data_IF_437515478492
#
_entry.id   IF_437515478492
#
_cell.length_a   1.000
_cell.length_b   1.000
_cell.length_c   1.000
_cell.angle_alpha   90.00
_cell.angle_beta   90.00
_cell.angle_gamma   90.00
#
_symmetry.space_group_name_H-M   'P 1'
#
loop_
_entity.id
_entity.type
_entity.pdbx_description
1 polymer ?
#
# COMPACT_ATOMS: atom_id res chain seq x y z
N UNK A 1 -3.88 7.87 -12.62
CA UNK A 1 -4.02 6.93 -11.03
C UNK A 1 -3.51 7.42 -9.83
N UNK A 2 -2.38 7.41 -10.09
CA UNK A 2 -1.55 7.89 -8.40
C UNK A 2 -1.90 9.09 -8.11
N UNK A 3 -2.52 10.48 -8.79
CA UNK A 3 -2.29 11.84 -8.82
C UNK A 3 -3.92 11.27 -7.87
N UNK A 4 -5.16 10.69 -8.36
CA UNK A 4 -6.30 10.62 -8.23
C UNK A 4 -6.27 10.14 -6.95
N UNK A 5 -6.09 9.11 -6.40
CA UNK A 5 -5.36 8.29 -5.16
C UNK A 5 -4.97 9.11 -3.99
N UNK A 6 -3.92 10.09 -4.48
CA UNK A 6 -3.53 11.46 -3.86
C UNK A 6 -4.59 12.32 -3.33
N UNK A 7 -5.10 12.59 -4.93
CA UNK A 7 -6.40 13.50 -3.96
C UNK A 7 -7.45 12.95 -3.09
N UNK A 8 -8.12 11.70 -3.69
CA UNK A 8 -9.08 11.46 -2.77
C UNK A 8 -8.80 11.28 -1.37
N UNK A 9 -7.17 11.04 -1.26
CA UNK A 9 -6.66 10.61 0.68
C UNK A 9 -6.80 11.81 1.11
N UNK A 10 -6.57 12.89 0.06
CA UNK A 10 -6.07 14.53 1.01
C UNK A 10 -7.78 14.87 0.91
N UNK A 11 -9.02 14.75 0.18
CA UNK A 11 -10.55 15.04 0.47
C UNK A 11 -10.57 14.31 1.82
N UNK A 12 -10.05 12.83 2.11
CA UNK A 12 -10.45 12.53 3.32
C UNK A 12 -9.88 12.91 4.30
N UNK A 13 -9.10 14.25 4.21
CA UNK A 13 -8.74 14.42 5.57
C UNK A 13 -7.14 13.84 6.25
N UNK A 14 -7.03 12.60 5.63
CA UNK A 14 -5.26 12.62 5.97
C UNK A 14 -4.49 13.50 5.33
N UNK A 15 -3.41 13.32 6.58
CA UNK A 15 -2.26 14.46 6.46
C UNK A 15 -1.72 14.66 5.40
N UNK A 16 -0.74 15.42 5.02
CA UNK A 16 -0.31 16.49 4.05
C UNK A 16 0.64 15.27 3.51
N UNK A 17 -0.16 14.41 1.94
CA UNK A 17 0.66 13.51 1.23
C UNK A 17 1.70 13.91 0.01
N UNK A 18 2.30 13.58 0.52
CA UNK A 18 3.82 14.04 0.18
C UNK A 18 4.00 12.83 -0.88
N UNK A 19 3.61 13.10 -2.76
CA UNK A 19 4.16 12.47 -3.48
C UNK A 19 5.90 12.50 -4.15
N UNK A 20 5.88 10.96 -4.26
CA UNK A 20 7.45 11.18 -4.80
C UNK A 20 7.71 10.12 -5.95
N UNK A 21 8.56 11.12 -7.17
CA UNK A 21 8.75 9.69 -8.25
C UNK A 21 10.47 9.61 -8.27
N UNK A 22 10.37 8.46 -8.37
CA UNK A 22 11.99 7.94 -9.00
C UNK A 22 12.17 7.12 -10.21
N UNK A 23 13.32 7.67 -11.20
CA UNK A 23 13.71 7.62 -12.04
C UNK A 23 14.96 7.58 -12.03
N UNK A 24 16.41 7.19 -12.76
CA UNK A 24 17.56 7.48 -12.78
C UNK A 24 17.22 8.57 -14.29
N UNK A 25 16.71 8.54 -15.22
CA UNK A 25 16.64 8.99 -16.27
C UNK A 25 16.06 10.25 -16.64
N UNK A 26 15.13 10.66 -15.71
CA UNK A 26 14.23 11.82 -15.41
C UNK A 26 14.99 13.24 -15.93
N UNK A 27 14.67 13.95 -17.18
CA UNK A 27 15.23 14.75 -17.35
C UNK A 27 14.78 16.03 -16.42
N UNK A 28 15.87 17.10 -16.68
CA UNK A 28 15.20 18.36 -15.56
C UNK A 28 13.95 18.57 -16.31
N UNK A 29 13.29 18.57 -17.96
CA UNK A 29 12.05 19.19 -18.10
C UNK A 29 11.11 18.02 -17.35
N UNK A 30 11.19 16.88 -17.27
CA UNK A 30 10.11 15.97 -16.39
C UNK A 30 10.48 16.21 -15.17
N UNK A 31 11.86 16.38 -13.93
CA UNK A 31 11.55 16.85 -12.89
C UNK A 31 10.59 18.14 -12.64
N UNK A 32 10.94 19.53 -13.70
CA UNK A 32 9.95 20.49 -13.19
C UNK A 32 8.78 20.28 -13.36
N UNK A 33 8.15 19.61 -14.47
CA UNK A 33 6.92 19.09 -14.63
C UNK A 33 6.38 18.18 -13.63
N UNK A 34 6.96 17.57 -12.95
CA UNK A 34 6.45 16.32 -11.83
C UNK A 34 6.37 17.67 -10.75
N UNK A 35 7.38 18.37 -10.35
CA UNK A 35 6.92 19.44 -9.82
C UNK A 35 6.04 20.29 -9.48
N UNK A 36 5.40 20.27 -10.57
CA UNK A 36 4.75 21.76 -11.01
C UNK A 36 3.13 21.05 -10.56
N UNK A 37 3.13 19.76 -10.22
CA UNK A 37 2.16 18.93 -10.43
C UNK A 37 2.57 18.35 -8.68
N UNK A 38 3.09 18.92 -7.71
CA UNK A 38 3.91 18.70 -6.31
C UNK A 38 4.18 17.25 -6.14
N UNK A 39 4.72 17.06 -6.91
CA UNK A 39 5.65 15.57 -7.05
C UNK A 39 7.11 16.00 -6.91
N UNK A 40 7.71 15.07 -5.97
CA UNK A 40 9.27 15.28 -5.21
C UNK A 40 10.19 14.47 -6.26
N UNK A 41 10.30 14.92 -7.12
CA UNK A 41 11.78 13.26 -7.19
C UNK A 41 12.95 13.59 -7.04
N UNK A 42 13.08 12.12 -6.60
CA UNK A 42 13.74 11.61 -5.90
C UNK A 42 15.22 11.05 -6.55
N UNK A 43 16.17 11.44 -6.17
CA UNK A 43 17.22 10.62 -7.15
C UNK A 43 18.00 9.09 -6.55
N UNK A 44 18.03 8.29 -7.85
CA UNK A 44 18.66 7.62 -7.28
C UNK A 44 19.74 6.95 -8.60
N UNK A 45 20.88 7.00 -7.92
CA UNK A 45 22.33 6.70 -8.57
C UNK A 45 22.76 5.59 -9.29
N UNK A 46 21.89 4.49 -8.89
CA UNK A 46 22.40 3.42 -9.77
C UNK A 46 20.89 2.44 -9.47
N UNK A 47 20.41 1.45 -10.21
CA UNK A 47 18.92 0.24 -9.70
C UNK A 47 19.38 -0.63 -8.83
N UNK A 48 21.19 -0.23 -8.10
CA UNK A 48 21.74 -1.43 -7.24
C UNK A 48 21.42 -0.09 -5.59
N UNK A 49 21.22 1.07 -5.50
CA UNK A 49 21.26 1.77 -4.61
C UNK A 49 19.78 2.87 -4.63
N UNK A 50 18.94 2.75 -3.54
CA UNK A 50 18.17 3.57 -3.36
C UNK A 50 18.43 5.21 -2.65
N UNK A 51 19.21 5.36 -2.64
CA UNK A 51 19.60 6.79 -2.70
C UNK A 51 19.25 7.50 -1.53
N UNK A 52 18.42 8.56 -2.14
CA UNK A 52 17.65 9.37 -1.55
C UNK A 52 15.93 8.57 -0.84
N UNK A 53 15.88 7.66 -1.58
CA UNK A 53 14.55 6.94 -1.39
C UNK A 53 14.76 6.01 -0.33
N UNK A 54 15.41 5.57 -0.19
CA UNK A 54 16.28 4.78 1.16
C UNK A 54 15.74 5.41 2.62
N UNK A 55 15.94 6.85 2.13
CA UNK A 55 15.86 7.60 3.72
C UNK A 55 14.46 7.84 4.02
N UNK A 56 13.72 7.61 3.06
CA UNK A 56 12.13 8.22 3.18
C UNK A 56 11.25 7.75 3.29
N UNK A 57 11.93 6.31 2.72
CA UNK A 57 10.60 5.29 2.81
C UNK A 57 11.11 4.33 3.88
N UNK A 58 10.00 4.77 5.18
CA UNK A 58 9.53 4.11 6.63
C UNK A 58 8.51 3.62 6.47
N UNK A 59 8.37 3.78 7.81
CA UNK A 59 7.05 2.87 8.35
C UNK A 59 5.68 3.42 8.06
N UNK A 60 5.82 4.71 7.68
CA UNK A 60 4.71 5.40 7.59
C UNK A 60 4.43 5.73 6.13
N UNK A 61 5.25 5.00 5.53
CA UNK A 61 5.10 5.47 3.79
C UNK A 61 4.65 4.09 2.91
N UNK A 62 3.78 4.58 2.28
CA UNK A 62 2.48 3.83 1.13
C UNK A 62 3.75 4.06 -0.16
N UNK A 63 4.13 2.96 -0.52
CA UNK A 63 4.82 2.65 -1.67
C UNK A 63 3.89 2.61 -2.85
N UNK A 64 4.06 2.97 -3.76
CA UNK A 64 3.60 2.83 -4.79
C UNK A 64 4.30 2.46 -6.10
N UNK A 65 4.85 1.38 -6.26
CA UNK A 65 5.80 0.58 -6.87
C UNK A 65 5.53 -0.61 -8.06
N UNK A 66 4.92 -0.29 -9.39
CA UNK A 66 5.03 -1.28 -10.63
C UNK A 66 5.76 -1.20 -11.32
N UNK A 67 6.20 -2.56 -11.95
CA UNK A 67 7.28 -2.74 -12.78
C UNK A 67 8.60 -2.78 -12.43
N UNK A 68 8.96 -2.80 -10.83
CA UNK A 68 10.35 -2.58 -10.57
C UNK A 68 11.31 -4.39 -10.96
N UNK A 69 12.26 -3.67 -11.19
CA UNK A 69 12.96 -5.43 -11.46
C UNK A 69 13.18 -6.22 -10.12
N UNK A 70 13.42 -7.35 -10.29
CA UNK A 70 13.00 -8.38 -9.18
C UNK A 70 14.29 -8.10 -7.98
N UNK A 71 15.70 -7.61 -8.63
CA UNK A 71 16.40 -6.83 -7.73
C UNK A 71 16.43 -5.25 -6.96
N UNK A 72 15.86 -4.78 -8.02
CA UNK A 72 15.21 -3.29 -7.04
C UNK A 72 14.22 -4.20 -5.92
N UNK A 73 13.03 -4.27 -6.01
CA UNK A 73 12.75 -5.25 -5.03
C UNK A 73 13.22 -6.00 -4.19
N UNK A 74 14.19 -6.66 -4.57
CA UNK A 74 14.93 -7.76 -3.17
C UNK A 74 15.73 -6.47 -2.31
N UNK A 75 16.27 -5.93 -3.25
CA UNK A 75 16.70 -4.28 -2.06
C UNK A 75 16.02 -3.41 -1.14
N UNK A 76 14.80 -3.05 -2.04
CA UNK A 76 13.60 -2.51 -1.58
C UNK A 76 13.74 -3.18 -0.28
N UNK A 77 12.70 -4.44 -0.32
CA UNK A 77 12.62 -5.28 0.79
C UNK A 77 13.36 -5.58 1.88
N UNK A 78 14.53 -5.77 1.55
CA UNK A 78 15.67 -5.64 2.16
C UNK A 78 16.25 -4.44 3.24
N UNK A 79 15.98 -3.44 2.71
CA UNK A 79 16.56 -2.24 3.53
C UNK A 79 15.62 -1.21 3.91
N UNK A 80 14.09 -1.58 3.10
CA UNK A 80 12.95 -0.38 3.83
C UNK A 80 12.12 -1.38 4.43
N UNK A 81 11.58 -0.56 5.34
CA UNK A 81 10.32 -1.15 6.29
C UNK A 81 9.18 -0.25 6.49
N UNK A 82 8.06 -0.29 4.92
CA UNK A 82 6.75 0.54 4.49
C UNK A 82 6.08 -0.37 5.26
N UNK A 83 5.11 0.29 5.35
CA UNK A 83 3.23 0.30 5.99
C UNK A 83 2.49 -0.64 4.73
N UNK A 84 2.57 -0.08 3.86
CA UNK A 84 1.68 -0.15 2.50
C UNK A 84 2.67 -0.37 1.43
N UNK A 85 2.57 -1.35 0.80
CA UNK A 85 3.46 -1.74 -0.61
C UNK A 85 1.64 -1.87 -1.76
N UNK A 86 2.38 -1.01 -2.59
CA UNK A 86 1.43 -1.42 -3.94
C UNK A 86 2.66 -2.14 -5.14
N UNK A 87 2.53 -3.02 -5.38
CA UNK A 87 3.66 -3.20 -6.56
C UNK A 87 2.49 -4.52 -7.35
N UNK A 88 4.28 -5.50 -7.84
CA UNK A 88 4.24 -6.65 -8.81
C UNK A 88 3.07 -7.64 -7.97
N UNK A 89 2.36 -8.65 -8.30
CA UNK A 89 1.61 -9.65 -7.57
C UNK A 89 2.54 -10.78 -7.85
N UNK A 90 3.53 -10.95 -6.42
CA UNK A 90 4.59 -12.05 -6.77
C UNK A 90 4.06 -13.79 -6.62
N UNK A 91 2.44 -13.80 -6.33
CA UNK A 91 2.17 -14.99 -6.34
C UNK A 91 1.55 -14.97 -7.99
N UNK A 92 1.48 -14.60 -8.81
CA UNK A 92 0.78 -14.46 -9.72
C UNK A 92 2.30 -14.86 -10.74
N UNK A 93 2.98 -13.60 -10.59
CA UNK A 93 4.31 -13.84 -11.47
C UNK A 93 4.84 -14.99 -10.71
N UNK A 94 4.95 -15.54 -9.65
CA UNK A 94 5.64 -16.94 -9.19
C UNK A 94 4.91 -17.89 -10.37
N UNK A 95 3.58 -17.78 -10.38
CA UNK A 95 2.69 -19.08 -11.39
C UNK A 95 3.29 -18.73 -13.01
N UNK A 96 3.31 -17.40 -13.29
CA UNK A 96 3.48 -17.60 -14.89
C UNK A 96 5.07 -17.93 -15.12
N UNK A 97 6.35 -18.15 -14.20
CA UNK A 97 7.80 -18.37 -14.71
C UNK A 97 7.60 -19.96 -14.55
N UNK A 98 8.33 -21.07 -15.15
CA UNK A 98 8.35 -22.12 -14.85
C UNK A 98 9.32 -22.70 -13.72
N UNK A 99 9.15 -23.74 -12.86
CA UNK A 99 10.04 -24.07 -11.82
C UNK A 99 11.38 -23.55 -11.34
N UNK A 100 11.94 -24.25 -12.44
CA UNK A 100 13.77 -23.92 -13.34
C UNK A 100 14.50 -23.28 -13.31
N UNK A 101 13.50 -22.29 -13.66
CA UNK A 101 13.63 -20.58 -14.19
C UNK A 101 15.04 -19.60 -13.10
N UNK A 102 15.15 -19.20 -13.63
CA UNK A 102 15.92 -18.00 -13.00
C UNK A 102 15.19 -17.29 -12.06
N UNK A 103 14.03 -16.45 -12.86
CA UNK A 103 12.63 -15.70 -12.31
C UNK A 103 12.19 -16.37 -11.57
N UNK A 104 11.71 -17.94 -11.32
CA UNK A 104 10.95 -18.52 -11.09
C UNK A 104 11.55 -18.51 -9.25
N UNK A 105 12.92 -18.81 -9.41
CA UNK A 105 13.79 -18.58 -8.27
C UNK A 105 14.00 -17.51 -7.55
N UNK A 106 14.13 -16.57 -8.16
CA UNK A 106 14.27 -15.17 -7.46
C UNK A 106 12.78 -14.57 -6.62
N UNK A 107 11.61 -15.02 -7.19
CA UNK A 107 10.42 -14.44 -6.71
C UNK A 107 10.11 -15.43 -5.72
N UNK A 108 10.58 -16.69 -5.98
CA UNK A 108 10.72 -17.59 -4.50
C UNK A 108 11.00 -16.87 -3.40
N UNK A 109 12.07 -16.74 -3.59
CA UNK A 109 13.23 -15.94 -2.60
C UNK A 109 12.45 -14.41 -2.25
N UNK A 110 12.15 -13.91 -3.08
CA UNK A 110 11.25 -12.62 -2.42
C UNK A 110 9.95 -12.90 -1.53
N UNK A 111 9.25 -13.82 -2.11
CA UNK A 111 8.07 -14.33 -1.70
C UNK A 111 8.85 -14.95 0.00
N UNK A 112 9.65 -15.49 0.32
CA UNK A 112 9.71 -16.26 1.52
C UNK A 112 10.45 -15.36 2.29
N UNK A 113 11.40 -13.88 1.77
CA UNK A 113 12.14 -13.19 2.93
C UNK A 113 11.88 -12.00 2.43
N UNK A 114 11.27 -11.61 1.98
CA UNK A 114 10.92 -9.57 2.01
C UNK A 114 9.53 -10.03 1.88
N UNK A 115 8.51 -10.50 1.23
CA UNK A 115 6.94 -10.02 1.22
C UNK A 115 6.51 -10.92 2.62
N UNK A 116 7.12 -12.45 3.16
CA UNK A 116 6.50 -13.24 4.34
C UNK A 116 6.13 -11.77 5.43
N UNK A 117 6.08 -10.79 5.68
CA UNK A 117 6.24 -9.82 6.49
C UNK A 117 4.91 -9.05 6.83
N UNK A 118 4.17 -8.85 5.24
CA UNK A 118 3.20 -8.58 4.98
C UNK A 118 1.81 -9.80 4.67
N UNK A 119 0.73 -9.29 4.90
CA UNK A 119 -0.34 -9.66 4.36
C UNK A 119 -0.33 -9.32 2.72
N UNK A 120 -1.33 -10.09 2.33
CA UNK A 120 -1.47 -9.63 0.60
C UNK A 120 -2.64 -9.55 0.45
N UNK A 121 -3.42 -9.01 -0.72
CA UNK A 121 -4.43 -8.71 -1.40
C UNK A 121 -4.40 -8.43 -2.55
N UNK A 122 -4.63 -8.98 -3.56
CA UNK A 122 -4.55 -9.01 -5.13
C UNK A 122 -5.50 -7.49 -5.25
N UNK A 123 -4.84 -7.52 -6.29
CA UNK A 123 -6.27 -5.88 -6.60
C UNK A 123 -6.49 -6.74 -8.18
N UNK A 124 -8.28 -6.72 -7.46
CA UNK A 124 -8.52 -7.85 -8.84
C UNK A 124 -9.70 -6.38 -9.17
N UNK A 125 -10.43 -6.55 -9.98
CA UNK A 125 -11.50 -5.38 -10.42
C UNK A 125 -12.02 -5.33 -12.27
N UNK A 126 -13.04 -4.90 -12.65
CA UNK A 126 -13.48 -4.80 -14.05
C UNK A 126 -12.86 -3.06 -14.32
N UNK A 127 -12.34 -2.90 -15.73
CA UNK A 127 -12.20 -1.65 -16.37
C UNK A 127 -10.47 -1.49 -16.18
N UNK A 128 -9.80 -0.71 -16.13
CA UNK A 128 -8.45 -0.40 -16.39
C UNK A 128 -7.82 -1.72 -16.14
N UNK A 129 -7.80 -2.09 -14.82
CA UNK A 129 -6.89 -3.07 -14.18
C UNK A 129 -7.55 -4.97 -14.77
N UNK A 130 -8.74 -4.88 -15.22
CA UNK A 130 -9.04 -6.03 -16.84
C UNK A 130 -8.48 -6.11 -18.16
N UNK A 131 -8.87 -4.59 -18.22
CA UNK A 131 -8.61 -4.88 -20.10
C UNK A 131 -7.18 -4.14 -20.15
N UNK A 132 -6.21 -3.13 -19.76
CA UNK A 132 -5.13 -2.74 -20.01
C UNK A 132 -4.27 -3.29 -19.32
N UNK A 133 -4.05 -3.55 -18.00
CA UNK A 133 -3.13 -4.09 -17.05
C UNK A 133 -2.98 -5.53 -16.99
N UNK A 134 -3.54 -6.31 -17.24
CA UNK A 134 -3.58 -8.03 -17.75
C UNK A 134 -2.34 -8.22 -17.66
N UNK A 135 -1.35 -7.47 -17.99
CA UNK A 135 -0.03 -8.26 -18.19
C UNK A 135 0.85 -7.88 -17.09
N UNK A 136 0.34 -7.08 -16.21
CA UNK A 136 1.23 -6.72 -14.72
C UNK A 136 0.12 -6.94 -13.67
N UNK A 137 0.22 -7.81 -13.05
CA UNK A 137 -0.56 -8.18 -12.02
C UNK A 137 -0.53 -7.78 -10.66
N UNK A 138 -1.52 -6.90 -10.02
CA UNK A 138 -0.72 -6.27 -8.79
C UNK A 138 -1.32 -6.60 -8.13
N UNK A 139 -0.69 -6.35 -6.28
CA UNK A 139 -1.38 -6.72 -5.26
C UNK A 139 -0.83 -5.47 -4.08
N UNK A 140 -1.75 -5.42 -3.27
CA UNK A 140 -1.26 -4.78 -1.74
C UNK A 140 -0.50 -5.61 -1.28
N UNK A 141 0.35 -4.77 -0.66
CA UNK A 141 1.05 -5.42 0.40
C UNK A 141 0.71 -4.98 1.98
N UNK A 142 0.31 -5.49 2.85
CA UNK A 142 0.55 -4.66 4.01
C UNK A 142 1.00 -5.17 5.33
N UNK A 143 2.10 -4.62 6.30
CA UNK A 143 2.24 -4.82 7.30
C UNK A 143 0.93 -4.94 8.90
N UNK A 144 0.82 -5.85 8.73
CA UNK A 144 -0.38 -6.63 10.40
C UNK A 144 0.20 -5.31 11.26
N UNK A 145 -0.06 -4.60 11.58
CA UNK A 145 0.76 -3.58 12.92
C UNK A 145 0.87 -4.46 13.71
N UNK A 146 2.04 -5.06 14.66
CA UNK A 146 2.08 -5.20 15.48
C UNK A 146 1.34 -4.54 16.75
N UNK A 147 0.27 -5.48 16.92
CA UNK A 147 -0.66 -4.99 18.49
C UNK A 147 0.77 -4.90 19.28
N UNK A 148 1.12 -3.71 19.34
CA UNK A 148 1.72 -3.01 21.05
C UNK A 148 0.82 -3.91 21.86
N UNK A 149 1.26 -5.01 22.42
CA UNK A 149 0.88 -5.25 23.72
C UNK A 149 0.20 -4.44 24.96
N UNK A 150 -0.59 -3.27 24.37
CA UNK A 150 -1.14 -2.49 25.72
C UNK A 150 -2.45 -3.58 25.99
N UNK A 151 -2.72 -3.92 27.49
CA UNK A 151 -3.95 -4.36 27.86
C UNK A 151 -4.93 -3.17 28.04
N UNK A 152 -5.50 -2.95 27.09
CA UNK A 152 -6.94 -1.94 27.43
C UNK A 152 -7.68 -1.74 26.40
N UNK A 153 -9.13 -2.26 26.47
CA UNK A 153 -10.30 -2.57 25.35
C UNK A 153 -11.18 -3.34 25.00
N UNK A 154 -11.09 -4.74 25.84
CA UNK A 154 -12.44 -5.71 25.68
C UNK A 154 -13.62 -4.71 26.31
N UNK A 155 -14.01 -3.35 26.34
CA UNK A 155 -14.78 -3.09 26.63
C UNK A 155 -16.72 -2.37 26.38
N UNK A 156 -15.94 -2.42 25.09
CA UNK A 156 -16.66 -1.69 23.73
C UNK A 156 -17.94 -1.71 22.86
N UNK A 157 -17.94 -3.51 23.13
CA UNK A 157 -18.87 -4.12 22.75
C UNK A 157 -20.41 -4.58 23.57
N UNK A 158 -19.92 -4.18 24.91
CA UNK A 158 -21.38 -4.16 25.89
C UNK A 158 -21.72 -2.70 26.32
N UNK A 159 -20.84 -1.82 25.49
CA UNK A 159 -21.48 -0.39 26.12
C UNK A 159 -22.72 0.27 24.59
N UNK A 160 -22.34 -0.01 23.09
CA UNK A 160 -23.05 -0.07 22.36
C UNK A 160 -24.31 -0.43 22.64
N UNK A 161 -23.89 -1.90 23.00
CA UNK A 161 -25.33 -2.83 23.15
C UNK A 161 -26.19 -1.80 24.32
N UNK A 162 -25.81 -1.14 25.60
CA UNK A 162 -26.43 -0.85 26.66
C UNK A 162 -27.23 0.35 25.72
N UNK A 163 -26.17 1.05 24.89
CA UNK A 163 -27.20 2.32 24.10
C UNK A 163 -28.37 1.98 23.29
N UNK A 164 -27.91 1.38 22.41
CA UNK A 164 -29.64 0.38 22.19
C UNK A 164 -30.39 0.31 22.21
N UNK A 165 -30.16 -0.50 23.10
CA UNK A 165 -31.36 -1.29 24.54
C UNK A 165 -32.04 -0.56 25.15
N UNK A 166 -31.00 0.90 25.53
CA UNK A 166 -32.22 2.55 25.92
C UNK A 166 -33.22 3.20 25.00
N UNK A 167 -32.47 3.41 23.71
CA UNK A 167 -33.39 4.12 22.45
C UNK A 167 -34.56 3.44 22.43
N UNK A 168 -34.45 2.15 22.40
CA UNK A 168 -35.75 1.08 21.77
C UNK A 168 -36.62 0.89 23.20
N UNK A 169 -36.30 1.20 24.15
CA UNK A 169 -37.17 1.60 25.56
C UNK A 169 -37.78 2.93 25.16
N UNK A 170 -37.45 3.66 24.93
CA UNK A 170 -37.94 5.10 24.52
C UNK A 170 -38.79 5.25 23.45
N UNK A 171 -39.12 4.57 22.49
CA UNK A 171 -39.92 4.72 21.38
C UNK A 171 -41.08 4.14 21.21
N UNK A 172 -41.36 2.89 22.52
CA UNK A 172 -42.27 2.09 22.67
C UNK A 172 -43.17 2.65 24.07
N UNK A 173 -43.02 4.19 24.39
CA UNK A 173 -44.15 4.84 25.22
C UNK A 173 -45.17 4.99 25.05
N UNK A 174 -46.50 4.22 25.07
CA UNK A 174 -47.98 4.77 24.38
C UNK A 174 -47.97 6.49 25.41
N UNK A 175 -48.16 7.16 24.09
CA UNK A 175 -49.49 9.10 24.34
C UNK A 175 -49.97 8.56 24.75
N UNK A 176 -49.88 8.46 26.37
CA UNK A 176 -50.79 8.89 27.00
C UNK A 176 -52.04 10.15 26.65
N UNK A 177 -53.14 10.26 26.22
CA UNK A 177 -53.82 11.39 25.95
C UNK A 177 -54.51 11.88 27.25
N UNK A 178 -53.80 13.28 27.45
CA UNK A 178 -54.85 14.51 28.24
C UNK A 178 -54.80 15.81 27.24
#
# INVERSE_FOLDING_TARGET
>A
MLLGVADYLRLKGSPEIAIYAQDPSFTKADDAFLRSLGVQVLKTPSPSDLGEAGRIIDDKTLLYSPFLTMEAYELLLKNCAMDLLLGDDFSVLRSKWEKHTAEHKQVELLMKSGVSKYQRRAITGDGFWGEEDWHFPMALYWRPSQRINGQTGARNEKAMSQFDQVRRLREDAPRSRL
#
